data_IF_855483344478
#
_entry.id   IF_855483344478
#
_cell.length_a   1.000
_cell.length_b   1.000
_cell.length_c   1.000
_cell.angle_alpha   90.00
_cell.angle_beta   90.00
_cell.angle_gamma   90.00
#
_symmetry.space_group_name_H-M   'P 1'
#
loop_
_entity.id
_entity.type
_entity.pdbx_description
1 polymer ?
#
# COMPACT_ATOMS: atom_id res chain seq x y z
N UNK A 1 6.94 -21.76 17.87
CA UNK A 1 6.75 -20.54 16.42
C UNK A 1 7.25 -22.05 15.49
N UNK A 2 5.94 -21.51 14.42
CA UNK A 2 6.22 -21.84 13.10
C UNK A 2 5.14 -23.41 13.37
N UNK A 3 4.43 -23.83 12.73
CA UNK A 3 3.58 -23.38 11.29
C UNK A 3 2.37 -23.66 10.45
N UNK A 4 1.28 -22.82 10.54
CA UNK A 4 0.16 -23.57 9.63
C UNK A 4 0.22 -24.70 9.24
N UNK A 5 -0.61 -25.09 8.44
CA UNK A 5 -1.49 -24.90 7.10
C UNK A 5 -2.71 -25.98 7.45
N UNK A 6 -3.85 -25.09 7.24
CA UNK A 6 -4.98 -25.51 6.77
C UNK A 6 -5.57 -27.01 5.59
N UNK A 7 -6.11 -27.49 6.12
CA UNK A 7 -7.29 -27.81 4.64
C UNK A 7 -8.36 -28.00 5.49
N UNK A 8 -9.22 -27.17 4.54
CA UNK A 8 -11.08 -27.50 4.58
C UNK A 8 -11.24 -28.62 3.90
N UNK A 9 -11.60 -29.79 4.04
CA UNK A 9 -13.08 -30.14 3.78
C UNK A 9 -14.61 -29.59 3.60
N UNK A 10 -14.86 -29.81 2.74
CA UNK A 10 -16.03 -29.13 2.53
C UNK A 10 -17.12 -30.51 2.45
N UNK A 11 -18.42 -30.42 3.32
CA UNK A 11 -19.55 -31.00 3.22
C UNK A 11 -19.92 -32.06 1.97
N UNK A 12 -20.29 -33.27 2.51
CA UNK A 12 -21.77 -33.33 2.16
C UNK A 12 -22.47 -34.70 2.93
N UNK A 13 -23.63 -34.28 3.25
CA UNK A 13 -24.02 -35.98 3.74
C UNK A 13 -25.63 -35.42 3.30
N UNK A 14 -26.10 -37.41 2.88
CA UNK A 14 -27.29 -37.49 3.31
C UNK A 14 -28.14 -38.34 2.26
N UNK A 15 -28.71 -39.42 3.03
CA UNK A 15 -29.93 -40.50 2.84
C UNK A 15 -30.61 -40.69 1.05
N UNK A 16 -30.66 -41.64 0.87
CA UNK A 16 -31.27 -43.12 1.54
C UNK A 16 -31.94 -44.17 0.45
N UNK A 17 -31.66 -44.97 0.78
CA UNK A 17 -32.74 -46.23 1.18
C UNK A 17 -32.79 -47.33 -0.78
N UNK A 18 -32.93 -48.25 -0.51
CA UNK A 18 -33.09 -49.66 -1.93
C UNK A 18 -32.62 -50.31 -2.42
N UNK A 19 -32.45 -51.05 -1.19
CA UNK A 19 -32.00 -52.88 -1.34
C UNK A 19 -33.43 -53.57 -2.36
N UNK A 20 -32.42 -54.83 -3.18
CA UNK A 20 -32.13 -55.48 -2.81
C UNK A 20 -31.13 -56.62 -3.64
N UNK A 21 -30.67 -57.92 -3.40
CA UNK A 21 -29.64 -58.63 -3.18
C UNK A 21 -29.65 -58.93 -4.89
N UNK A 22 -28.51 -59.76 -4.77
CA UNK A 22 -27.34 -60.82 -6.16
C UNK A 22 -27.00 -60.33 -7.23
N UNK A 23 -26.15 -60.06 -7.36
CA UNK A 23 -25.01 -60.29 -8.02
C UNK A 23 -23.40 -60.12 -7.49
N UNK A 24 -22.98 -60.83 -6.84
CA UNK A 24 -21.59 -60.15 -5.88
C UNK A 24 -20.28 -61.05 -5.91
N UNK A 25 -19.97 -61.85 -6.65
CA UNK A 25 -19.17 -63.21 -6.99
C UNK A 25 -17.91 -62.97 -7.95
N UNK A 26 -18.46 -62.07 -9.26
CA UNK A 26 -17.63 -61.79 -10.21
C UNK A 26 -16.43 -60.64 -10.37
N UNK A 27 -16.78 -59.50 -9.52
CA UNK A 27 -16.42 -58.16 -9.19
C UNK A 27 -15.15 -57.89 -7.76
N UNK A 28 -15.38 -58.79 -7.25
CA UNK A 28 -14.34 -59.15 -6.18
C UNK A 28 -13.29 -59.90 -6.38
N UNK A 29 -13.42 -60.84 -7.14
CA UNK A 29 -12.16 -61.10 -7.97
C UNK A 29 -11.06 -60.50 -8.93
N UNK A 30 -12.07 -59.52 -9.64
CA UNK A 30 -10.85 -58.80 -10.66
C UNK A 30 -10.71 -57.25 -9.74
N UNK A 31 -11.27 -57.00 -8.37
CA UNK A 31 -10.56 -56.06 -7.81
C UNK A 31 -9.32 -56.70 -7.03
N UNK A 32 -9.56 -58.09 -6.70
CA UNK A 32 -8.13 -58.93 -5.74
C UNK A 32 -7.25 -58.67 -6.89
N UNK A 33 -7.72 -59.51 -8.06
CA UNK A 33 -6.53 -59.50 -9.20
C UNK A 33 -5.77 -57.90 -9.37
N UNK A 34 -6.35 -57.42 -9.71
CA UNK A 34 -5.80 -56.02 -9.90
C UNK A 34 -5.15 -55.23 -8.80
N UNK A 35 -5.82 -55.13 -7.87
CA UNK A 35 -5.06 -54.79 -6.64
C UNK A 35 -3.69 -55.58 -5.98
N UNK A 36 -2.87 -56.68 -6.79
CA UNK A 36 -2.37 -57.95 -6.60
C UNK A 36 -1.24 -57.84 -7.89
N UNK A 37 -1.77 -57.12 -9.02
CA UNK A 37 -0.91 -56.78 -10.17
C UNK A 37 -0.76 -55.38 -10.01
N UNK A 38 -1.43 -54.51 -9.47
CA UNK A 38 -0.43 -53.07 -9.08
C UNK A 38 0.25 -53.29 -7.65
N UNK A 39 0.55 -54.71 -7.00
CA UNK A 39 1.42 -54.66 -5.87
C UNK A 39 2.59 -55.01 -6.35
N UNK A 40 2.28 -55.99 -7.47
CA UNK A 40 3.58 -56.57 -8.20
C UNK A 40 4.57 -55.18 -8.70
N UNK A 41 3.59 -54.86 -9.72
CA UNK A 41 4.50 -53.80 -10.37
C UNK A 41 4.95 -52.76 -9.35
N UNK A 42 4.20 -52.02 -8.32
CA UNK A 42 4.97 -51.19 -7.24
C UNK A 42 6.52 -51.90 -6.58
N UNK A 43 6.41 -53.75 -6.15
CA UNK A 43 7.60 -54.37 -6.02
C UNK A 43 8.49 -54.32 -7.17
N UNK A 44 7.97 -54.48 -8.25
CA UNK A 44 9.10 -54.50 -9.28
C UNK A 44 9.82 -53.07 -9.16
N UNK A 45 9.05 -51.95 -9.30
CA UNK A 45 9.87 -50.87 -9.41
C UNK A 45 10.25 -50.44 -8.29
N UNK A 46 10.61 -50.82 -7.15
CA UNK A 46 11.15 -50.64 -5.86
C UNK A 46 12.36 -51.67 -5.79
N UNK A 47 12.67 -52.67 -7.06
CA UNK A 47 13.22 -53.48 -6.86
C UNK A 47 14.50 -52.91 -8.70
N UNK A 48 13.97 -52.45 -8.86
CA UNK A 48 14.45 -52.01 -10.10
C UNK A 48 15.24 -50.64 -9.20
N UNK A 49 16.74 -50.42 -9.99
CA UNK A 49 17.64 -48.76 -9.39
C UNK A 49 17.02 -47.72 -10.49
N UNK A 50 15.94 -47.23 -9.48
CA UNK A 50 15.60 -45.80 -9.55
C UNK A 50 16.53 -44.97 -9.55
N UNK A 51 16.70 -44.89 -11.23
CA UNK A 51 16.73 -43.81 -11.75
C UNK A 51 16.81 -42.26 -10.97
N UNK A 52 17.92 -41.94 -10.74
CA UNK A 52 16.70 -40.05 -10.33
C UNK A 52 15.99 -40.06 -10.90
N UNK A 53 14.82 -39.44 -11.09
CA UNK A 53 14.08 -38.49 -12.00
C UNK A 53 14.66 -37.44 -11.95
N UNK A 54 14.95 -36.42 -13.10
CA UNK A 54 16.05 -35.38 -12.86
C UNK A 54 14.36 -34.40 -12.70
N UNK A 55 14.98 -33.64 -11.59
CA UNK A 55 13.53 -32.65 -10.96
C UNK A 55 13.81 -31.82 -11.83
N UNK A 56 12.76 -30.90 -12.52
CA UNK A 56 13.11 -30.22 -13.22
C UNK A 56 13.05 -28.69 -12.49
N UNK A 57 14.21 -28.54 -12.28
CA UNK A 57 14.96 -27.44 -11.60
C UNK A 57 14.11 -25.73 -12.01
N UNK A 58 14.60 -26.37 -13.96
CA UNK A 58 14.24 -24.97 -14.73
C UNK A 58 12.76 -24.46 -14.34
N UNK A 59 11.82 -25.88 -13.91
CA UNK A 59 10.90 -24.82 -13.50
C UNK A 59 10.34 -24.85 -12.09
N UNK A 60 10.90 -25.08 -11.50
CA UNK A 60 10.71 -24.80 -9.81
C UNK A 60 11.62 -23.02 -9.82
N UNK A 61 12.40 -22.98 -10.47
CA UNK A 61 13.33 -21.77 -10.89
C UNK A 61 12.44 -20.87 -11.49
N UNK A 62 11.89 -20.84 -12.35
CA UNK A 62 11.24 -20.04 -13.85
C UNK A 62 10.04 -19.73 -12.38
N UNK A 63 8.82 -20.71 -11.89
CA UNK A 63 7.92 -20.09 -10.73
C UNK A 63 8.33 -19.72 -9.71
N UNK A 64 9.81 -20.12 -9.09
CA UNK A 64 9.83 -18.70 -7.92
C UNK A 64 10.41 -17.31 -8.17
N UNK A 65 10.97 -16.91 -9.62
CA UNK A 65 11.43 -15.87 -10.70
C UNK A 65 10.45 -15.37 -10.99
N UNK A 66 9.29 -15.89 -11.54
CA UNK A 66 7.97 -15.33 -11.46
C UNK A 66 6.90 -14.68 -10.51
N UNK A 67 7.00 -15.72 -9.40
CA UNK A 67 6.59 -15.56 -7.91
C UNK A 67 7.25 -13.88 -7.34
N UNK A 68 8.77 -14.28 -7.08
CA UNK A 68 9.80 -12.99 -6.77
C UNK A 68 8.81 -11.61 -7.78
N UNK A 69 9.19 -11.90 -9.17
CA UNK A 69 8.66 -10.64 -9.88
C UNK A 69 7.08 -9.90 -8.96
N UNK A 70 6.04 -10.59 -9.39
CA UNK A 70 4.97 -10.87 -8.76
C UNK A 70 5.01 -9.66 -7.28
N UNK A 71 5.63 -10.67 -6.60
CA UNK A 71 5.66 -10.02 -5.25
C UNK A 71 6.62 -8.59 -4.77
N UNK A 72 7.31 -8.46 -6.67
CA UNK A 72 8.01 -6.99 -6.50
C UNK A 72 7.21 -5.51 -6.61
N UNK A 73 6.21 -5.90 -7.97
CA UNK A 73 5.42 -5.61 -8.16
C UNK A 73 4.35 -5.00 -7.61
N UNK A 74 3.75 -5.98 -6.38
CA UNK A 74 2.73 -5.58 -5.34
C UNK A 74 3.06 -4.65 -4.49
N UNK A 75 4.54 -4.88 -4.13
CA UNK A 75 5.29 -4.16 -2.97
C UNK A 75 5.27 -2.27 -3.66
N UNK A 76 5.75 -2.90 -4.99
CA UNK A 76 6.20 -1.46 -5.55
C UNK A 76 4.63 -0.52 -5.51
N UNK A 77 3.41 -1.46 -5.90
CA UNK A 77 2.25 -0.50 -6.25
C UNK A 77 1.82 -0.09 -4.54
N UNK A 78 1.99 -0.79 -3.42
CA UNK A 78 1.33 -0.54 -2.29
C UNK A 78 2.34 0.62 -1.87
N UNK A 79 3.20 0.58 -2.35
CA UNK A 79 4.34 2.03 -1.90
C UNK A 79 3.73 2.95 -2.45
N UNK A 80 4.00 3.08 -3.99
CA UNK A 80 3.38 4.35 -4.69
C UNK A 80 2.18 4.48 -4.13
N UNK A 81 0.89 3.40 -3.39
CA UNK A 81 -0.53 3.74 -3.01
C UNK A 81 -0.97 4.73 -1.98
N UNK A 82 0.35 4.18 -1.30
CA UNK A 82 0.46 5.43 -0.04
C UNK A 82 0.95 6.87 -0.23
N UNK A 83 2.24 6.58 -0.49
CA UNK A 83 2.70 7.74 -0.78
C UNK A 83 1.67 8.93 -1.70
N UNK A 84 0.98 8.30 -2.74
CA UNK A 84 0.01 9.06 -3.43
C UNK A 84 -1.05 9.54 -2.39
N UNK A 85 -1.50 8.98 -1.70
CA UNK A 85 -2.55 9.09 -0.50
C UNK A 85 -1.83 9.88 0.34
N UNK A 86 -0.56 10.05 1.09
CA UNK A 86 -0.08 11.09 1.83
C UNK A 86 -0.19 12.35 0.76
N UNK A 87 0.31 12.48 0.30
CA UNK A 87 0.33 13.77 -1.16
C UNK A 87 -0.65 14.70 -1.35
N UNK A 88 -1.80 13.47 -1.52
CA UNK A 88 -3.13 13.91 -1.06
C UNK A 88 -3.78 14.68 -0.45
N UNK A 89 -3.93 14.07 0.52
CA UNK A 89 -3.97 14.80 2.41
C UNK A 89 -2.94 15.98 2.53
N UNK A 90 -2.15 16.21 2.30
CA UNK A 90 -1.03 17.15 2.44
C UNK A 90 -1.63 18.13 1.77
N UNK A 91 -1.92 17.63 0.28
CA UNK A 91 -2.55 19.05 -0.73
C UNK A 91 -4.12 19.40 -0.15
N UNK A 92 -4.66 18.80 0.32
CA UNK A 92 -5.90 18.86 0.82
C UNK A 92 -5.87 19.81 2.10
N UNK A 93 -5.04 19.67 2.88
CA UNK A 93 -4.84 20.34 4.43
C UNK A 93 -3.94 21.66 3.76
N UNK A 94 -3.12 21.68 2.68
CA UNK A 94 -2.37 22.79 2.07
C UNK A 94 -3.66 24.13 1.98
N UNK A 95 -4.59 23.39 0.76
CA UNK A 95 -5.59 24.26 0.12
C UNK A 95 -6.32 24.88 1.37
N UNK A 96 -6.72 24.08 2.72
CA UNK A 96 -7.89 24.86 3.58
C UNK A 96 -6.84 25.51 4.42
N UNK A 97 -5.45 25.35 4.90
CA UNK A 97 -4.61 26.25 5.02
C UNK A 97 -5.04 27.92 4.14
N UNK A 98 -4.63 27.93 3.14
CA UNK A 98 -4.36 28.57 1.83
C UNK A 98 -5.71 29.35 2.38
N UNK A 99 -7.27 29.02 2.26
CA UNK A 99 -8.59 29.47 2.25
C UNK A 99 -8.63 30.12 3.27
N UNK A 100 -7.77 29.63 4.82
CA UNK A 100 -7.71 30.54 5.96
C UNK A 100 -7.21 31.70 5.91
N UNK A 101 -5.83 31.29 5.34
CA UNK A 101 -4.89 32.70 5.29
C UNK A 101 -5.53 33.74 4.12
N UNK A 102 -5.87 33.39 3.21
CA UNK A 102 -6.84 34.33 2.32
C UNK A 102 -7.73 34.83 3.45
N UNK A 103 -8.52 34.57 4.23
CA UNK A 103 -9.81 35.22 5.15
C UNK A 103 -9.13 36.08 6.20
N UNK A 104 -8.29 35.58 6.65
CA UNK A 104 -7.13 36.81 7.61
C UNK A 104 -6.25 37.61 6.80
N UNK A 105 -6.17 37.55 5.58
CA UNK A 105 -5.43 38.83 4.90
C UNK A 105 -6.56 39.44 4.61
N UNK A 106 -7.77 39.13 4.11
CA UNK A 106 -8.89 40.12 4.42
C UNK A 106 -9.32 40.90 5.67
N UNK A 107 -9.22 40.41 6.50
CA UNK A 107 -9.63 40.88 7.70
C UNK A 107 -7.69 41.59 8.28
N UNK A 108 -7.19 41.75 7.96
CA UNK A 108 -5.52 42.84 8.18
C UNK A 108 -5.86 43.77 7.32
N UNK A 109 -6.53 43.41 6.21
CA UNK A 109 -7.17 44.90 4.92
C UNK A 109 -7.76 45.51 5.80
N UNK A 110 -9.30 44.86 6.05
CA UNK A 110 -10.61 45.44 7.03
C UNK A 110 -10.27 46.51 7.94
N UNK A 111 -9.25 46.08 8.84
CA UNK A 111 -8.42 46.37 10.24
C UNK A 111 -7.50 47.72 9.75
N UNK A 112 -6.57 47.28 8.40
CA UNK A 112 -5.87 48.51 8.01
C UNK A 112 -7.02 49.77 7.91
N UNK A 113 -7.92 49.70 6.68
CA UNK A 113 -8.74 50.42 6.40
C UNK A 113 -9.80 51.33 7.68
N UNK A 114 -9.70 50.47 8.45
CA UNK A 114 -10.02 51.41 9.46
C UNK A 114 -9.08 51.86 10.31
N UNK A 115 -7.85 51.93 10.23
CA UNK A 115 -6.83 52.61 10.92
C UNK A 115 -6.52 52.04 11.84
N UNK A 116 -6.01 50.86 12.12
CA UNK A 116 -5.65 50.11 13.42
C UNK A 116 -4.35 49.64 12.40
N UNK A 117 -3.52 49.80 13.98
CA UNK A 117 -2.08 49.31 13.26
C UNK A 117 -2.11 47.13 13.21
N UNK A 118 -1.73 46.96 11.95
CA UNK A 118 -1.87 45.65 11.69
C UNK A 118 -0.66 44.96 11.25
N UNK A 119 0.70 45.79 11.57
CA UNK A 119 2.01 45.45 11.01
C UNK A 119 2.09 44.01 11.34
N UNK A 120 1.76 43.72 12.79
CA UNK A 120 2.62 42.17 12.95
C UNK A 120 1.62 41.14 12.36
N UNK A 121 0.20 41.86 12.33
CA UNK A 121 -0.65 40.38 11.47
C UNK A 121 -0.40 40.38 10.22
N UNK A 122 0.00 41.25 9.29
CA UNK A 122 0.53 41.30 8.07
C UNK A 122 1.77 40.63 7.92
N UNK A 123 2.70 40.62 8.79
CA UNK A 123 3.90 39.58 8.74
C UNK A 123 3.84 38.69 8.77
N UNK A 124 2.73 37.99 9.77
CA UNK A 124 2.18 36.41 9.99
C UNK A 124 1.70 35.89 8.88
N UNK A 125 0.58 36.80 7.86
CA UNK A 125 -0.14 36.06 6.82
C UNK A 125 0.98 35.99 5.98
N UNK A 126 2.29 37.04 5.70
CA UNK A 126 2.99 36.65 4.67
C UNK A 126 3.98 35.23 4.90
N UNK A 127 4.27 35.03 5.77
CA UNK A 127 4.83 34.25 6.84
C UNK A 127 4.34 32.61 6.30
N UNK A 128 2.91 32.57 6.55
CA UNK A 128 1.84 31.87 6.02
C UNK A 128 1.61 31.75 4.81
N UNK A 129 1.63 32.61 3.31
CA UNK A 129 1.87 32.44 2.14
C UNK A 129 2.55 31.49 1.68
N UNK A 130 4.12 32.29 2.55
CA UNK A 130 5.34 31.29 1.72
C UNK A 130 5.56 30.05 2.24
N UNK A 131 5.50 29.88 3.36
CA UNK A 131 5.20 28.45 3.78
C UNK A 131 4.46 27.22 3.24
N UNK A 132 3.10 28.16 3.08
CA UNK A 132 2.07 27.62 1.92
C UNK A 132 2.16 27.22 0.20
N UNK A 133 3.28 28.30 -0.23
CA UNK A 133 3.35 28.43 -1.56
C UNK A 133 4.43 27.49 -0.97
N UNK A 134 5.41 27.15 -0.69
CA UNK A 134 6.98 26.57 -0.42
C UNK A 134 6.59 24.83 -0.48
N UNK A 135 5.47 24.88 0.26
CA UNK A 135 4.53 23.28 0.53
C UNK A 135 3.83 23.56 -0.95
N UNK A 136 3.14 23.53 -1.29
CA UNK A 136 2.64 23.55 -2.84
C UNK A 136 3.34 23.08 -3.62
N UNK A 137 4.45 23.69 -3.75
CA UNK A 137 5.87 23.28 -4.69
C UNK A 137 6.27 21.76 -4.40
N UNK A 138 6.39 21.72 -3.44
CA UNK A 138 7.20 20.13 -2.99
C UNK A 138 5.89 19.33 -3.15
N UNK A 139 4.69 19.41 -3.02
CA UNK A 139 3.63 18.44 -3.50
C UNK A 139 3.43 18.60 -4.73
N UNK A 140 3.75 19.40 -5.44
CA UNK A 140 3.44 19.27 -6.92
C UNK A 140 4.90 18.63 -7.35
N UNK A 141 6.19 18.33 -7.00
CA UNK A 141 7.17 18.07 -7.31
C UNK A 141 6.92 16.26 -6.76
N UNK A 142 6.84 16.26 -5.47
CA UNK A 142 6.28 14.63 -5.03
C UNK A 142 5.71 13.89 -5.80
N UNK A 143 4.16 14.69 -6.40
CA UNK A 143 3.57 13.88 -7.45
C UNK A 143 3.87 13.71 -8.69
N UNK A 144 5.13 14.53 -9.29
CA UNK A 144 5.79 14.42 -10.66
C UNK A 144 6.70 13.00 -10.43
N UNK A 145 7.23 13.12 -9.20
CA UNK A 145 8.30 12.04 -9.20
C UNK A 145 7.57 10.50 -8.71
N UNK A 146 6.41 10.56 -8.13
CA UNK A 146 6.18 9.03 -7.54
C UNK A 146 5.71 8.26 -9.00
N UNK A 147 5.16 9.00 -9.91
CA UNK A 147 5.36 8.02 -11.21
C UNK A 147 6.44 7.47 -12.02
N UNK A 148 7.61 8.23 -11.28
CA UNK A 148 9.10 7.77 -11.79
C UNK A 148 9.96 6.74 -11.16
N UNK A 149 9.49 6.69 -9.59
CA UNK A 149 10.53 6.56 -8.43
C UNK A 149 11.20 4.62 -8.73
N UNK A 150 10.19 3.92 -9.54
CA UNK A 150 10.76 2.52 -10.02
C UNK A 150 11.18 2.18 -11.11
N UNK A 151 11.38 3.74 -12.30
CA UNK A 151 11.37 3.14 -13.57
C UNK A 151 13.07 3.77 -12.78
N UNK A 152 13.24 4.69 -11.55
CA UNK A 152 14.91 4.69 -11.86
C UNK A 152 16.22 4.04 -11.59
N UNK A 153 17.30 4.37 -11.87
CA UNK A 153 18.33 3.88 -11.67
C UNK A 153 18.86 3.47 -10.18
N UNK A 154 18.05 4.14 -9.24
CA UNK A 154 18.41 3.83 -7.93
C UNK A 154 16.77 4.39 -7.01
N UNK A 155 15.96 3.07 -6.94
CA UNK A 155 14.25 3.65 -6.73
C UNK A 155 14.65 3.86 -5.16
N UNK A 156 15.51 2.69 -4.27
CA UNK A 156 15.61 3.03 -2.88
C UNK A 156 16.10 4.30 -2.77
N UNK A 157 17.16 5.25 -3.59
CA UNK A 157 17.49 6.50 -3.33
C UNK A 157 16.46 7.68 -3.49
N UNK A 158 15.50 7.56 -4.48
CA UNK A 158 14.12 7.92 -4.92
C UNK A 158 13.46 8.34 -3.79
N UNK A 159 13.19 6.92 -3.17
CA UNK A 159 12.11 6.62 -2.08
C UNK A 159 12.75 7.50 -0.66
N UNK A 160 13.68 7.67 0.01
CA UNK A 160 14.43 8.11 0.41
C UNK A 160 13.99 10.10 0.61
N UNK A 161 14.51 10.58 -1.03
CA UNK A 161 14.19 11.76 -1.51
C UNK A 161 12.52 12.12 -1.14
N UNK A 162 12.13 11.26 -1.53
CA UNK A 162 10.50 11.48 -1.51
C UNK A 162 9.68 12.16 -0.06
N UNK A 163 10.45 10.92 0.47
CA UNK A 163 10.12 10.95 2.03
C UNK A 163 10.51 11.69 2.80
N UNK A 164 11.45 12.47 2.43
CA UNK A 164 12.25 14.26 3.17
C UNK A 164 11.23 14.75 2.19
N UNK A 165 10.85 14.96 1.06
CA UNK A 165 10.13 16.10 0.38
C UNK A 165 8.79 15.85 1.55
N UNK A 166 8.27 15.11 1.54
CA UNK A 166 6.73 15.05 2.45
C UNK A 166 6.71 15.15 3.60
N UNK A 167 8.42 14.82 4.39
CA UNK A 167 8.47 15.28 5.79
C UNK A 167 8.69 16.77 6.06
N UNK A 168 9.46 17.39 4.91
CA UNK A 168 9.29 19.00 4.28
C UNK A 168 8.19 19.77 4.46
N UNK A 169 7.52 19.29 3.67
CA UNK A 169 5.78 19.44 3.46
C UNK A 169 5.50 20.17 4.64
N UNK A 170 5.13 18.27 5.24
CA UNK A 170 4.46 18.76 6.70
C UNK A 170 4.97 19.55 7.79
N UNK A 171 6.19 19.78 7.54
CA UNK A 171 6.72 21.03 8.22
C UNK A 171 6.35 22.44 8.07
N UNK A 172 6.59 22.32 6.95
CA UNK A 172 5.92 24.09 5.94
C UNK A 172 4.59 24.33 6.49
N UNK A 173 3.70 23.60 6.05
CA UNK A 173 2.31 23.52 6.83
C UNK A 173 2.16 23.76 8.01
N UNK A 174 2.70 22.85 9.28
CA UNK A 174 2.82 23.29 10.53
C UNK A 174 3.17 24.83 10.60
N UNK A 175 4.10 24.94 9.81
CA UNK A 175 4.26 26.62 10.02
C UNK A 175 3.88 27.74 10.16
N UNK A 176 3.03 27.42 8.56
CA UNK A 176 1.60 28.09 8.19
C UNK A 176 0.45 28.22 8.79
N UNK A 177 0.16 26.76 9.35
CA UNK A 177 -0.74 26.96 10.13
C UNK A 177 -0.25 27.60 11.40
N UNK A 178 0.62 27.28 12.20
CA UNK A 178 1.36 28.69 13.60
C UNK A 178 1.17 30.00 13.32
N UNK A 179 1.85 30.30 12.19
CA UNK A 179 1.50 32.27 11.26
C UNK A 179 0.44 32.40 11.50
N UNK A 180 -0.32 31.68 10.92
CA UNK A 180 -1.69 31.88 11.16
C UNK A 180 -2.31 32.05 12.00
N UNK A 181 -2.22 31.02 13.19
CA UNK A 181 -3.09 31.08 14.38
C UNK A 181 -2.50 32.45 15.01
N UNK A 182 -1.13 32.77 14.89
CA UNK A 182 -0.18 33.82 15.46
C UNK A 182 -1.22 35.01 14.82
N UNK A 183 -1.25 35.35 13.80
CA UNK A 183 -1.64 36.96 12.98
C UNK A 183 -3.05 36.95 13.82
N UNK A 184 -4.03 35.85 13.66
CA UNK A 184 -5.38 35.50 14.45
C UNK A 184 -5.17 36.50 15.94
N UNK A 185 -4.33 35.85 16.23
CA UNK A 185 -4.25 36.35 17.78
C UNK A 185 -3.43 37.60 18.24
N UNK A 186 -2.98 38.17 17.16
CA UNK A 186 -1.99 39.83 17.19
C UNK A 186 -3.45 40.69 16.62
N UNK A 187 -4.30 40.39 15.62
CA UNK A 187 -5.71 41.42 15.35
C UNK A 187 -6.34 41.38 16.38
N UNK A 188 -6.61 40.27 17.57
CA UNK A 188 -7.82 40.25 18.43
C UNK A 188 -7.05 41.04 20.02
N UNK A 189 -5.73 41.23 19.91
CA UNK A 189 -5.02 42.25 20.71
C UNK A 189 -5.13 44.23 20.58
N UNK A 190 -5.17 43.78 19.05
CA UNK A 190 -5.33 45.66 18.80
C UNK A 190 -6.87 45.92 18.34
N UNK A 191 -7.46 45.00 18.64
CA UNK A 191 -9.02 45.39 18.43
C UNK A 191 -9.84 45.80 19.84
N UNK A 192 -8.50 45.57 21.06
CA UNK A 192 -9.13 46.51 22.43
C UNK A 192 -8.70 47.58 23.12
#
# INVERSE_FOLDING_TARGET
MKSNIFKIAIFLAVFAFGTPALAQSGHLATIQDQARANRESFLRLQKEPQTPVPGNATSTEARLNSLDGRVSEIREQTILINYNRIIAKLGVYTSYLDNVNERLEDKVLENETAGFDVTTAAAYVASANLSLETASSTIATARASSTEVFLSANPSGELIIMKERLVNTSLLIQKAREAIVAGINSLKTETK
#
